data_IF_055035434480
#
_entry.id   IF_055035434480
#
_cell.length_a   1.000
_cell.length_b   1.000
_cell.length_c   1.000
_cell.angle_alpha   90.00
_cell.angle_beta   90.00
_cell.angle_gamma   90.00
#
_symmetry.space_group_name_H-M   'P 1'
#
loop_
_entity.id
_entity.type
_entity.pdbx_description
1 polymer ?
#
# COMPACT_ATOMS: atom_id res chain seq x y z
N UNK A 1 27.31 65.22 -54.18
CA UNK A 1 26.98 66.42 -54.06
C UNK A 1 26.14 66.37 -52.35
N UNK A 2 26.37 67.15 -52.16
CA UNK A 2 25.70 68.59 -51.40
C UNK A 2 24.51 68.02 -51.07
N UNK A 3 24.39 68.11 -49.77
CA UNK A 3 24.06 68.93 -48.39
C UNK A 3 22.52 69.79 -48.29
N UNK A 4 22.07 69.18 -47.16
CA UNK A 4 20.77 70.18 -46.42
C UNK A 4 19.97 70.93 -46.79
N UNK A 5 18.79 70.87 -46.20
CA UNK A 5 18.32 71.19 -45.64
C UNK A 5 16.84 70.80 -45.55
N UNK A 6 16.17 70.31 -44.19
CA UNK A 6 15.67 70.89 -42.83
C UNK A 6 13.82 71.04 -43.45
N UNK A 7 13.03 70.79 -42.78
CA UNK A 7 11.98 70.53 -41.57
C UNK A 7 11.11 70.57 -41.41
N UNK A 8 10.43 70.16 -40.01
CA UNK A 8 10.02 69.93 -39.31
C UNK A 8 8.62 68.98 -39.08
N UNK A 9 8.57 67.43 -37.94
CA UNK A 9 7.88 67.24 -36.85
C UNK A 9 7.38 68.44 -36.57
N UNK A 10 6.07 67.61 -36.38
CA UNK A 10 5.29 68.00 -34.78
C UNK A 10 4.28 66.56 -34.16
N UNK A 11 4.48 66.74 -33.32
CA UNK A 11 4.20 65.31 -32.40
C UNK A 11 2.95 66.02 -31.62
N UNK A 12 2.16 65.35 -30.38
CA UNK A 12 1.25 65.85 -29.94
C UNK A 12 0.22 64.74 -29.48
N UNK A 13 -0.17 63.73 -29.04
CA UNK A 13 -0.48 63.51 -27.89
C UNK A 13 -1.54 63.89 -26.93
N UNK A 14 -2.15 62.88 -26.13
CA UNK A 14 -3.28 62.81 -24.74
C UNK A 14 -4.82 63.31 -25.30
N UNK A 15 -5.74 62.72 -24.83
CA UNK A 15 -6.07 61.81 -23.88
C UNK A 15 -6.84 63.51 -22.76
N UNK A 16 -8.11 63.57 -22.66
CA UNK A 16 -9.59 64.06 -21.92
C UNK A 16 -10.64 64.27 -22.08
N UNK A 17 -11.80 63.60 -22.15
CA UNK A 17 -12.49 63.66 -20.84
C UNK A 17 -13.72 64.85 -21.21
N UNK A 18 -15.18 64.55 -20.76
CA UNK A 18 -16.03 64.71 -20.31
C UNK A 18 -16.71 66.09 -21.61
N UNK A 19 -18.06 65.71 -21.96
CA UNK A 19 -19.11 66.54 -22.84
C UNK A 19 -20.16 66.22 -21.91
N UNK A 20 -20.85 66.26 -21.26
CA UNK A 20 -22.30 66.41 -20.39
C UNK A 20 -23.03 67.00 -21.01
N UNK A 21 -24.66 66.32 -21.62
CA UNK A 21 -25.82 67.28 -21.28
C UNK A 21 -26.36 68.14 -22.48
N UNK A 22 -27.13 68.01 -22.95
CA UNK A 22 -28.28 68.83 -23.48
C UNK A 22 -29.82 68.05 -23.84
N UNK A 23 -30.33 67.51 -23.21
CA UNK A 23 -31.70 68.31 -22.72
C UNK A 23 -32.42 67.98 -24.10
N UNK A 24 -33.92 67.59 -23.36
CA UNK A 24 -35.36 67.57 -24.77
C UNK A 24 -36.55 67.11 -23.49
N UNK A 25 -36.85 67.92 -23.43
CA UNK A 25 -38.00 68.48 -22.21
C UNK A 25 -39.43 67.28 -22.50
N UNK A 26 -40.22 67.25 -21.39
CA UNK A 26 -40.82 65.95 -21.16
C UNK A 26 -42.21 66.33 -21.90
N UNK A 27 -42.72 64.74 -22.42
CA UNK A 27 -44.31 64.90 -23.14
C UNK A 27 -45.01 63.93 -21.67
N UNK A 28 -45.86 64.46 -20.91
CA UNK A 28 -45.99 63.90 -20.29
C UNK A 28 -47.66 63.06 -20.41
N UNK A 29 -47.78 61.89 -20.81
CA UNK A 29 -49.01 60.81 -21.53
C UNK A 29 -48.70 60.05 -19.69
N UNK A 30 -50.33 60.18 -19.67
CA UNK A 30 -50.28 59.20 -18.49
C UNK A 30 -50.35 57.78 -19.26
N UNK A 31 -49.41 57.32 -18.72
CA UNK A 31 -49.61 55.75 -18.60
C UNK A 31 -49.53 55.48 -17.41
N UNK A 32 -51.61 54.62 -17.00
CA UNK A 32 -51.67 53.70 -15.64
C UNK A 32 -50.28 52.63 -15.69
N UNK A 33 -50.38 52.69 -14.13
CA UNK A 33 -49.67 52.33 -13.30
C UNK A 33 -50.56 50.61 -13.92
N UNK A 34 -49.70 49.98 -14.45
CA UNK A 34 -49.89 48.84 -14.92
C UNK A 34 -48.50 48.07 -13.84
N UNK A 35 -49.33 47.26 -12.38
CA UNK A 35 -48.70 46.53 -11.62
C UNK A 35 -47.77 45.62 -12.45
N UNK A 36 -46.63 46.04 -12.49
CA UNK A 36 -45.33 44.77 -13.18
C UNK A 36 -45.53 43.56 -12.14
N UNK A 37 -46.62 42.45 -12.71
CA UNK A 37 -46.66 41.04 -11.97
C UNK A 37 -45.32 41.13 -11.80
N UNK A 38 -44.66 40.93 -10.64
CA UNK A 38 -42.89 40.22 -10.92
C UNK A 38 -43.39 38.92 -11.29
N UNK A 39 -42.88 38.35 -12.56
CA UNK A 39 -43.35 36.97 -12.98
C UNK A 39 -42.77 36.34 -11.72
N UNK A 40 -44.13 35.45 -11.48
CA UNK A 40 -43.35 34.61 -10.46
C UNK A 40 -42.99 33.03 -11.38
N UNK A 41 -41.29 33.30 -11.32
CA UNK A 41 -40.98 32.17 -11.54
C UNK A 41 -41.23 31.15 -11.40
N UNK A 42 -42.20 30.35 -12.36
CA UNK A 42 -42.79 29.00 -12.01
C UNK A 42 -41.50 28.02 -11.70
N UNK A 43 -41.64 27.35 -10.74
CA UNK A 43 -40.88 26.12 -10.25
C UNK A 43 -40.44 25.29 -11.27
N UNK A 44 -41.51 25.08 -11.75
CA UNK A 44 -41.02 24.48 -13.03
C UNK A 44 -39.89 24.79 -13.77
N UNK A 45 -39.42 25.75 -13.90
CA UNK A 45 -38.58 26.37 -14.77
C UNK A 45 -36.91 26.35 -14.36
N UNK A 46 -37.13 26.03 -13.52
CA UNK A 46 -35.95 25.73 -12.91
C UNK A 46 -35.46 24.38 -12.75
N UNK A 47 -34.43 24.21 -13.43
CA UNK A 47 -33.28 22.67 -13.44
C UNK A 47 -33.47 21.84 -12.45
N UNK A 48 -34.18 20.68 -12.37
CA UNK A 48 -34.59 19.36 -11.41
C UNK A 48 -33.97 19.37 -10.39
N UNK A 49 -32.62 19.88 -10.45
CA UNK A 49 -31.42 20.06 -9.51
C UNK A 49 -31.84 20.98 -8.40
N UNK A 50 -31.90 22.06 -9.00
CA UNK A 50 -32.68 23.53 -7.95
C UNK A 50 -33.82 22.90 -7.24
N UNK A 51 -34.86 22.81 -7.66
CA UNK A 51 -36.28 22.37 -7.09
C UNK A 51 -36.34 21.99 -5.72
N UNK A 52 -37.41 22.87 -5.48
CA UNK A 52 -37.73 22.09 -3.69
C UNK A 52 -36.44 22.53 -2.74
N UNK A 53 -35.52 22.96 -3.42
CA UNK A 53 -34.01 23.76 -2.73
C UNK A 53 -34.49 25.09 -2.33
N UNK A 54 -34.04 25.20 -0.64
CA UNK A 54 -33.98 27.25 0.27
C UNK A 54 -32.96 27.50 -0.81
N UNK A 55 -33.33 28.78 -0.78
CA UNK A 55 -32.17 29.66 -1.92
C UNK A 55 -30.91 30.07 -1.20
N UNK A 56 -31.10 29.55 0.42
CA UNK A 56 -29.58 29.52 0.88
C UNK A 56 -28.65 28.16 0.85
N UNK A 57 -29.42 27.27 0.40
CA UNK A 57 -29.31 25.85 -0.14
C UNK A 57 -28.61 26.18 -1.74
N UNK A 58 -29.31 26.57 -2.21
CA UNK A 58 -28.88 27.12 -3.85
C UNK A 58 -27.42 27.85 -3.77
N UNK A 59 -27.68 29.29 -2.92
CA UNK A 59 -26.39 30.13 -2.49
C UNK A 59 -25.21 28.93 -2.49
N UNK A 60 -25.48 28.22 -0.99
CA UNK A 60 -24.36 27.52 -0.66
C UNK A 60 -23.64 26.22 -1.90
N UNK A 61 -24.72 25.71 -2.67
CA UNK A 61 -24.16 24.70 -3.75
C UNK A 61 -23.38 25.53 -4.83
N UNK A 62 -23.70 26.89 -5.27
CA UNK A 62 -23.15 27.67 -6.08
C UNK A 62 -21.80 27.80 -5.65
N UNK A 63 -21.45 28.70 -4.46
CA UNK A 63 -20.34 28.88 -3.89
C UNK A 63 -18.85 27.92 -3.90
N UNK A 64 -19.76 26.22 -3.47
CA UNK A 64 -18.74 25.21 -3.51
C UNK A 64 -18.96 24.76 -4.74
N UNK A 65 -19.84 24.80 -5.54
CA UNK A 65 -18.94 24.56 -7.46
C UNK A 65 -18.33 25.76 -7.76
N UNK A 66 -18.38 27.47 -7.47
CA UNK A 66 -17.58 28.14 -7.54
C UNK A 66 -16.14 27.87 -7.11
N UNK A 67 -15.82 27.37 -6.02
CA UNK A 67 -14.79 27.07 -5.29
C UNK A 67 -14.30 25.85 -6.05
N UNK A 68 -14.93 24.66 -6.33
CA UNK A 68 -14.82 23.53 -7.04
C UNK A 68 -13.94 24.03 -8.56
N UNK A 69 -14.62 24.84 -8.91
CA UNK A 69 -14.08 25.71 -10.70
C UNK A 69 -12.82 26.02 -10.38
N UNK A 70 -12.43 26.43 -9.42
CA UNK A 70 -11.39 27.10 -8.62
C UNK A 70 -10.30 26.77 -8.66
N UNK A 71 -10.51 25.54 -7.88
CA UNK A 71 -9.49 24.59 -7.61
C UNK A 71 -8.94 23.45 -8.95
N UNK A 72 -10.53 23.28 -9.75
CA UNK A 72 -9.97 23.02 -10.70
C UNK A 72 -9.50 23.30 -12.01
N UNK A 73 -9.40 24.62 -11.84
CA UNK A 73 -8.89 25.89 -12.95
C UNK A 73 -7.05 26.15 -12.38
N UNK A 74 -7.18 25.80 -11.41
CA UNK A 74 -5.84 25.53 -10.89
C UNK A 74 -4.85 24.77 -10.96
N UNK A 75 -5.35 23.47 -11.10
CA UNK A 75 -5.01 21.80 -11.32
C UNK A 75 -4.62 22.05 -12.50
N UNK A 76 -5.75 22.78 -13.79
CA UNK A 76 -5.51 23.09 -15.56
C UNK A 76 -4.08 23.67 -15.50
N UNK A 77 -4.20 24.61 -14.56
CA UNK A 77 -3.13 25.72 -14.74
C UNK A 77 -1.58 25.03 -14.24
N UNK A 78 -1.86 24.40 -13.10
CA UNK A 78 -0.53 23.48 -12.83
C UNK A 78 -0.06 22.80 -13.88
N UNK A 79 -1.29 21.90 -14.61
CA UNK A 79 -0.84 21.08 -15.89
C UNK A 79 -0.24 21.60 -16.97
N UNK A 80 -0.74 22.78 -17.37
CA UNK A 80 -0.19 23.82 -17.74
C UNK A 80 1.29 24.48 -17.99
N UNK A 81 1.18 24.36 -16.63
CA UNK A 81 2.74 24.72 -15.92
C UNK A 81 3.81 23.31 -16.63
N UNK A 82 3.24 21.99 -16.12
CA UNK A 82 4.29 21.19 -16.07
C UNK A 82 4.53 20.44 -17.26
N UNK A 83 3.44 20.81 -18.41
CA UNK A 83 3.50 20.96 -19.98
C UNK A 83 4.47 21.92 -20.43
N UNK A 84 4.48 22.61 -19.98
CA UNK A 84 5.39 23.94 -20.66
C UNK A 84 7.02 23.68 -20.22
N UNK A 85 6.85 22.82 -18.83
CA UNK A 85 8.03 22.70 -18.48
C UNK A 85 8.39 21.64 -19.38
N UNK A 86 7.89 20.45 -19.72
CA UNK A 86 8.50 19.48 -20.33
C UNK A 86 9.01 20.05 -21.94
N UNK A 87 7.53 20.57 -22.53
CA UNK A 87 8.07 21.01 -23.81
C UNK A 87 9.38 22.12 -23.88
N UNK A 88 9.75 22.87 -22.37
CA UNK A 88 11.08 23.71 -22.57
C UNK A 88 12.31 22.69 -22.47
N UNK A 89 11.94 21.75 -21.46
CA UNK A 89 12.99 20.29 -21.28
C UNK A 89 13.24 19.47 -22.65
N UNK A 90 12.22 19.46 -23.39
CA UNK A 90 12.66 18.89 -24.60
C UNK A 90 12.92 19.70 -25.78
N UNK A 91 12.98 21.06 -25.60
CA UNK A 91 13.57 21.94 -26.63
C UNK A 91 15.00 21.89 -26.31
N UNK A 92 14.92 21.93 -24.73
CA UNK A 92 16.41 22.37 -24.38
C UNK A 92 17.47 21.11 -24.67
N UNK A 93 16.67 19.88 -24.69
CA UNK A 93 17.59 18.79 -24.89
C UNK A 93 18.01 18.53 -26.38
N UNK A 94 17.22 18.87 -27.26
CA UNK A 94 17.06 19.11 -28.32
C UNK A 94 18.50 20.16 -29.10
N UNK A 95 18.04 21.64 -28.37
CA UNK A 95 19.06 22.78 -28.50
C UNK A 95 20.62 22.43 -27.70
N UNK A 96 20.64 21.64 -26.53
CA UNK A 96 21.74 21.31 -26.06
C UNK A 96 23.06 21.15 -27.58
N UNK A 97 23.98 21.78 -27.15
CA UNK A 97 25.08 20.84 -28.29
C UNK A 97 24.96 19.68 -27.96
N UNK A 98 25.18 18.83 -29.26
CA UNK A 98 25.55 17.21 -29.10
C UNK A 98 26.45 17.02 -28.16
N UNK A 99 26.57 16.43 -26.89
CA UNK A 99 27.88 16.61 -25.76
C UNK A 99 28.37 15.82 -27.07
N UNK A 100 29.95 16.06 -26.86
CA UNK A 100 30.79 16.06 -27.73
C UNK A 100 31.15 14.00 -27.68
N UNK A 101 30.59 13.73 -28.50
CA UNK A 101 30.82 12.54 -28.76
C UNK A 101 31.82 11.71 -28.27
N UNK A 102 31.83 10.90 -27.22
CA UNK A 102 32.42 10.88 -26.22
C UNK A 102 33.75 10.27 -27.25
N UNK A 103 34.88 10.88 -27.05
CA UNK A 103 35.74 10.53 -28.18
C UNK A 103 35.85 8.91 -28.30
N UNK A 104 35.26 8.20 -29.11
CA UNK A 104 35.30 6.43 -29.41
C UNK A 104 36.95 6.37 -29.97
N UNK A 105 37.52 5.71 -29.26
CA UNK A 105 38.28 4.96 -30.25
C UNK A 105 37.79 3.89 -30.83
N UNK A 106 37.47 5.07 -31.94
CA UNK A 106 36.57 4.85 -33.36
C UNK A 106 37.96 3.70 -33.65
N UNK A 107 37.44 2.34 -33.67
CA UNK A 107 38.22 1.08 -34.02
C UNK A 107 37.93 1.57 -35.92
N UNK A 108 38.78 1.96 -36.30
CA UNK A 108 38.86 2.20 -37.90
C UNK A 108 38.58 0.87 -38.42
N UNK A 109 37.37 1.31 -38.93
CA UNK A 109 36.73 0.31 -40.04
C UNK A 109 37.57 -0.51 -41.23
N UNK A 110 38.61 0.45 -41.30
CA UNK A 110 40.11 -0.29 -42.35
C UNK A 110 40.67 -1.49 -41.38
N UNK A 111 40.78 -0.92 -40.17
CA UNK A 111 42.09 -1.99 -39.13
C UNK A 111 40.92 -2.46 -38.62
N UNK A 112 40.10 -2.97 -37.82
CA UNK A 112 38.88 -4.20 -37.73
C UNK A 112 37.63 -4.21 -38.29
N UNK A 113 37.34 -4.32 -39.41
CA UNK A 113 35.97 -3.78 -40.07
C UNK A 113 34.28 -4.58 -38.85
N UNK A 114 34.48 -5.30 -38.38
CA UNK A 114 34.11 -6.54 -37.59
C UNK A 114 33.80 -5.63 -36.06
N UNK A 115 34.48 -5.20 -35.46
CA UNK A 115 34.68 -4.63 -34.12
C UNK A 115 33.76 -3.02 -34.39
N UNK A 116 34.12 -2.60 -35.65
CA UNK A 116 33.44 -1.70 -35.84
C UNK A 116 31.66 -1.60 -36.35
N UNK A 117 31.69 -2.53 -37.14
CA UNK A 117 30.48 -2.80 -37.34
C UNK A 117 29.60 -3.34 -36.26
N UNK A 118 30.23 -4.47 -35.34
CA UNK A 118 29.31 -3.79 -33.70
C UNK A 118 29.18 -3.09 -32.89
N UNK A 119 30.22 -2.51 -33.12
CA UNK A 119 29.82 -0.93 -32.03
C UNK A 119 28.97 0.35 -33.29
N UNK A 120 28.89 0.11 -34.14
CA UNK A 120 28.06 0.69 -35.30
C UNK A 120 26.39 0.06 -34.55
N UNK A 121 26.18 -1.52 -34.10
CA UNK A 121 25.28 -1.80 -34.06
C UNK A 121 24.85 -1.59 -33.06
N UNK A 122 25.49 -1.62 -31.98
CA UNK A 122 25.31 -1.57 -30.50
C UNK A 122 24.91 -0.22 -30.31
N UNK A 123 25.34 0.84 -30.85
CA UNK A 123 24.89 2.46 -30.64
C UNK A 123 24.06 2.79 -31.87
N UNK A 124 23.08 2.25 -32.56
CA UNK A 124 22.05 2.11 -33.27
C UNK A 124 21.33 2.28 -32.69
N UNK A 125 20.08 4.02 -32.89
CA UNK A 125 19.37 4.47 -31.70
C UNK A 125 18.20 3.65 -31.74
N UNK A 126 17.70 2.93 -32.87
CA UNK A 126 16.21 2.02 -32.58
C UNK A 126 17.27 0.92 -31.59
N UNK A 127 18.04 0.42 -31.78
CA UNK A 127 18.39 -0.61 -31.06
C UNK A 127 18.68 -0.65 -29.89
N UNK A 128 19.26 0.77 -29.47
CA UNK A 128 19.32 1.08 -27.93
C UNK A 128 17.74 1.15 -27.21
N UNK A 129 17.13 2.07 -27.86
CA UNK A 129 15.97 2.25 -27.98
C UNK A 129 14.75 1.03 -27.71
N UNK A 130 15.04 0.17 -28.88
CA UNK A 130 14.26 -1.42 -28.62
C UNK A 130 14.77 -2.18 -27.49
N UNK A 131 15.55 -1.98 -26.81
CA UNK A 131 16.46 -2.89 -25.91
C UNK A 131 16.03 -1.75 -24.78
N UNK A 132 15.60 -0.16 -24.39
CA UNK A 132 15.34 0.02 -23.27
C UNK A 132 13.89 -0.41 -23.43
N UNK A 133 12.61 -0.24 -24.49
CA UNK A 133 11.82 -0.59 -23.91
C UNK A 133 11.38 -2.09 -23.80
N UNK A 134 12.79 -3.19 -24.21
CA UNK A 134 12.46 -4.37 -23.95
C UNK A 134 12.00 -4.87 -21.99
N UNK A 135 13.84 -3.90 -21.57
CA UNK A 135 14.09 -3.84 -20.42
C UNK A 135 13.26 -3.56 -19.57
N UNK A 136 12.16 -1.95 -19.88
CA UNK A 136 11.44 -1.34 -19.05
C UNK A 136 9.97 -2.70 -18.95
N UNK A 137 9.57 -3.50 -20.11
CA UNK A 137 8.82 -4.34 -20.25
C UNK A 137 9.18 -5.65 -19.32
N UNK A 138 10.40 -6.17 -19.24
CA UNK A 138 10.78 -7.12 -18.66
C UNK A 138 10.44 -6.42 -16.78
N UNK A 139 11.11 -5.28 -16.51
CA UNK A 139 10.56 -4.85 -15.36
C UNK A 139 9.07 -4.50 -15.22
N UNK A 140 8.42 -4.43 -15.72
CA UNK A 140 7.16 -4.13 -15.49
C UNK A 140 6.40 -5.38 -14.95
N UNK A 141 6.72 -6.35 -15.87
CA UNK A 141 6.57 -7.71 -16.00
C UNK A 141 6.38 -8.12 -14.48
N UNK A 142 8.47 -8.27 -14.43
CA UNK A 142 8.59 -8.96 -13.48
C UNK A 142 8.07 -8.19 -11.71
N UNK A 143 7.45 -6.89 -12.05
CA UNK A 143 6.86 -6.24 -10.55
C UNK A 143 5.60 -6.64 -10.41
N UNK A 144 4.85 -6.74 -11.37
CA UNK A 144 3.57 -7.05 -11.37
C UNK A 144 3.42 -8.60 -11.06
N UNK A 145 4.05 -9.15 -11.24
CA UNK A 145 4.28 -10.46 -10.97
C UNK A 145 4.55 -10.45 -9.62
N UNK A 146 5.48 -9.92 -9.01
CA UNK A 146 6.12 -10.08 -7.53
C UNK A 146 5.15 -9.25 -7.10
N UNK A 147 4.34 -8.49 -7.15
CA UNK A 147 3.19 -7.67 -6.10
C UNK A 147 1.86 -8.73 -6.57
N UNK A 148 1.99 -9.83 -7.19
CA UNK A 148 0.85 -10.55 -6.80
C UNK A 148 1.55 -11.62 -6.14
N UNK A 149 2.33 -12.50 -5.94
CA UNK A 149 3.03 -13.30 -5.29
C UNK A 149 3.27 -12.87 -4.30
N UNK A 150 3.80 -11.81 -4.05
CA UNK A 150 4.03 -10.91 -2.65
C UNK A 150 3.71 -9.56 -1.85
N UNK A 151 2.44 -9.41 -2.22
CA UNK A 151 1.60 -8.03 -1.72
C UNK A 151 2.08 -7.71 -0.60
N UNK A 152 2.74 -7.71 0.25
CA UNK A 152 3.84 -7.88 1.65
C UNK A 152 5.08 -7.58 1.03
N UNK A 153 5.29 -7.56 0.01
CA UNK A 153 6.93 -7.39 -0.35
C UNK A 153 7.38 -5.82 0.53
N UNK A 154 6.48 -5.01 0.10
CA UNK A 154 7.41 -3.63 0.43
C UNK A 154 7.51 -3.68 2.55
N UNK A 155 6.71 -4.40 3.19
CA UNK A 155 7.71 -4.26 4.53
C UNK A 155 8.45 -5.43 4.57
N UNK A 156 8.41 -6.22 4.36
CA UNK A 156 9.94 -7.03 3.95
C UNK A 156 10.91 -6.89 3.60
N UNK A 157 10.50 -6.02 2.69
CA UNK A 157 12.32 -5.74 1.86
C UNK A 157 12.46 -4.24 3.26
N UNK A 158 12.10 -3.42 4.04
CA UNK A 158 12.13 -2.79 5.39
C UNK A 158 12.47 -3.49 6.36
N UNK A 159 12.17 -4.47 6.54
CA UNK A 159 12.28 -5.75 7.66
C UNK A 159 13.89 -5.55 8.04
N UNK A 160 14.82 -4.88 9.25
CA UNK A 160 16.07 -4.89 9.45
C UNK A 160 16.46 -6.72 9.30
N UNK A 161 15.55 -7.66 10.00
CA UNK A 161 15.80 -8.82 9.70
C UNK A 161 16.23 -9.64 8.63
N UNK A 162 15.58 -9.07 7.64
CA UNK A 162 15.59 -9.46 6.32
C UNK A 162 17.09 -9.11 5.17
N UNK A 163 17.22 -7.30 5.81
CA UNK A 163 18.71 -6.86 5.41
C UNK A 163 19.56 -8.08 5.96
N UNK A 164 19.80 -8.40 7.36
CA UNK A 164 20.77 -8.97 8.12
C UNK A 164 20.50 -10.90 7.52
N UNK A 165 19.48 -11.29 7.29
CA UNK A 165 19.18 -12.83 6.81
C UNK A 165 19.53 -12.69 5.05
N UNK A 166 19.92 -11.82 4.40
CA UNK A 166 19.97 -11.80 3.08
C UNK A 166 22.26 -11.30 3.06
N UNK A 167 22.33 -10.40 4.12
CA UNK A 167 23.62 -10.36 3.98
C UNK A 167 24.21 -11.30 4.59
N UNK A 168 24.08 -12.22 5.11
CA UNK A 168 24.65 -13.18 6.28
C UNK A 168 25.21 -14.51 4.66
N UNK A 169 24.30 -14.41 3.94
CA UNK A 169 24.65 -15.61 2.72
C UNK A 169 25.19 -14.97 1.58
N UNK A 170 26.50 -15.65 1.03
CA UNK A 170 26.69 -15.03 -0.14
C UNK A 170 25.58 -15.14 -1.88
N UNK A 171 24.88 -16.73 -1.22
CA UNK A 171 23.97 -16.66 -2.66
C UNK A 171 23.02 -16.14 -2.43
N UNK A 172 22.24 -16.03 -1.11
CA UNK A 172 20.74 -14.77 -0.97
C UNK A 172 21.83 -13.33 -1.45
N UNK A 173 23.15 -12.74 -1.05
CA UNK A 173 23.29 -11.28 -1.54
C UNK A 173 23.02 -11.49 -3.09
N UNK A 174 23.40 -12.53 -4.02
CA UNK A 174 23.61 -12.94 -5.22
C UNK A 174 22.28 -13.12 -5.75
N UNK A 175 21.54 -13.67 -5.34
CA UNK A 175 19.99 -13.61 -5.86
C UNK A 175 19.20 -12.47 -6.08
N UNK A 176 19.19 -11.69 -4.75
CA UNK A 176 18.96 -9.82 -4.52
C UNK A 176 19.67 -9.12 -5.34
N UNK A 177 21.10 -9.66 -5.61
CA UNK A 177 21.27 -8.41 -6.87
C UNK A 177 20.92 -8.85 -8.17
N UNK A 178 20.24 -10.14 -8.50
CA UNK A 178 19.50 -10.68 -9.39
C UNK A 178 18.46 -10.39 -10.04
N UNK A 179 17.64 -9.76 -8.37
CA UNK A 179 16.06 -9.04 -8.48
C UNK A 179 16.19 -7.72 -8.77
N UNK A 180 17.27 -7.68 -8.13
CA UNK A 180 17.25 -5.69 -8.33
C UNK A 180 17.93 -5.23 -9.85
N UNK A 181 18.86 -5.51 -10.33
CA UNK A 181 19.58 -5.65 -11.35
C UNK A 181 19.26 -6.35 -12.48
N UNK A 182 18.89 -7.28 -12.07
CA UNK A 182 18.39 -7.97 -13.81
C UNK A 182 16.73 -8.10 -13.78
N UNK A 183 16.50 -7.55 -12.45
CA UNK A 183 15.09 -7.68 -12.97
C UNK A 183 14.03 -8.95 -12.26
N UNK A 184 14.84 -10.10 -12.35
CA UNK A 184 14.24 -11.72 -11.88
C UNK A 184 13.36 -11.99 -11.49
N UNK A 185 12.62 -12.41 -11.32
CA UNK A 185 11.24 -12.77 -10.85
C UNK A 185 11.74 -13.98 -9.94
N UNK A 186 11.84 -15.09 -10.60
CA UNK A 186 12.23 -16.21 -9.82
C UNK A 186 13.53 -15.63 -8.77
N UNK A 187 14.07 -15.03 -8.83
CA UNK A 187 15.32 -15.13 -7.70
C UNK A 187 14.67 -14.24 -7.10
N UNK A 188 13.35 -13.49 -7.05
CA UNK A 188 12.93 -12.32 -6.08
C UNK A 188 11.92 -13.46 -5.33
N UNK A 189 11.38 -14.07 -5.85
CA UNK A 189 10.21 -15.00 -5.36
C UNK A 189 10.62 -16.37 -3.95
N UNK A 190 11.89 -16.38 -4.91
CA UNK A 190 12.76 -17.74 -4.18
C UNK A 190 13.25 -16.97 -2.11
N UNK A 191 13.75 -15.73 -3.14
CA UNK A 191 14.09 -15.25 -2.08
C UNK A 191 13.08 -15.24 -0.40
N UNK A 192 12.36 -13.77 -1.14
CA UNK A 192 11.26 -13.66 -0.44
C UNK A 192 10.21 -15.00 0.47
N UNK A 193 9.80 -15.94 -0.62
CA UNK A 193 9.21 -17.22 0.29
C UNK A 193 10.43 -17.91 1.31
N UNK A 194 11.35 -18.00 0.56
CA UNK A 194 12.11 -18.26 1.34
C UNK A 194 12.58 -17.76 3.42
N UNK A 195 12.55 -16.41 3.27
CA UNK A 195 12.37 -15.68 4.38
C UNK A 195 10.76 -16.20 5.34
N UNK A 196 9.89 -15.92 4.33
CA UNK A 196 8.74 -15.90 4.70
C UNK A 196 8.50 -17.57 5.59
N UNK A 197 8.93 -18.40 4.74
CA UNK A 197 9.10 -19.58 5.89
C UNK A 197 9.60 -20.10 6.42
N UNK A 198 10.64 -18.99 6.73
CA UNK A 198 11.45 -19.26 8.26
C UNK A 198 10.86 -18.89 9.28
N UNK A 199 10.40 -17.39 8.96
CA UNK A 199 9.29 -16.43 9.39
C UNK A 199 8.54 -17.47 10.40
N UNK A 200 7.99 -18.07 9.57
CA UNK A 200 6.51 -19.05 10.12
C UNK A 200 6.92 -20.00 10.63
N UNK A 201 8.09 -20.75 10.46
CA UNK A 201 8.75 -22.19 11.60
C UNK A 201 9.44 -21.36 12.81
N UNK A 202 10.03 -20.25 12.56
CA UNK A 202 10.46 -19.26 14.37
C UNK A 202 8.93 -18.92 14.78
N UNK A 203 7.99 -18.24 14.34
CA UNK A 203 6.83 -18.29 15.19
C UNK A 203 6.01 -19.33 15.60
N UNK A 204 6.15 -20.46 14.81
CA UNK A 204 5.78 -21.90 15.17
C UNK A 204 6.00 -22.50 16.20
N UNK A 205 7.46 -22.26 16.09
CA UNK A 205 8.48 -23.06 16.92
C UNK A 205 8.23 -21.43 18.70
N UNK A 206 8.15 -20.89 18.28
CA UNK A 206 7.72 -19.76 19.63
C UNK A 206 5.89 -20.36 20.37
N UNK A 207 5.16 -20.12 19.33
CA UNK A 207 4.20 -21.00 19.93
C UNK A 207 4.69 -22.29 20.68
N UNK A 208 4.88 -23.16 19.90
CA UNK A 208 5.14 -24.85 20.36
C UNK A 208 5.66 -24.80 22.26
N UNK A 209 6.63 -23.76 22.06
CA UNK A 209 7.77 -23.87 22.86
C UNK A 209 6.77 -22.92 24.55
N UNK A 210 6.15 -22.09 23.78
CA UNK A 210 5.64 -21.27 25.07
C UNK A 210 4.46 -22.15 25.63
N UNK A 211 3.37 -22.94 24.77
CA UNK A 211 2.70 -24.18 25.14
C UNK A 211 3.37 -25.40 25.91
N UNK A 212 4.36 -25.80 25.50
CA UNK A 212 5.38 -26.39 26.41
C UNK A 212 6.05 -26.23 27.73
N UNK A 213 5.75 -25.02 27.46
CA UNK A 213 6.22 -23.74 29.35
C UNK A 213 5.29 -24.14 30.02
N UNK A 214 4.54 -23.20 29.64
CA UNK A 214 3.10 -23.17 30.16
C UNK A 214 2.61 -24.47 30.84
N UNK A 215 2.74 -26.15 30.15
CA UNK A 215 2.49 -27.07 30.07
C UNK A 215 3.11 -27.54 31.54
N UNK A 216 4.70 -27.45 31.32
CA UNK A 216 5.40 -27.86 32.34
C UNK A 216 5.34 -26.94 33.99
N UNK A 217 5.02 -25.49 33.69
CA UNK A 217 4.33 -24.63 34.69
C UNK A 217 3.73 -25.27 35.11
N UNK A 218 2.39 -25.90 34.73
CA UNK A 218 1.57 -26.40 34.87
C UNK A 218 1.49 -27.90 35.64
N UNK A 219 2.30 -28.45 34.96
CA UNK A 219 2.68 -29.73 35.97
C UNK A 219 3.75 -29.80 36.99
N UNK A 220 4.15 -28.43 37.34
CA UNK A 220 4.69 -27.90 38.34
C UNK A 220 4.16 -27.55 39.13
N UNK A 221 2.86 -27.05 39.13
CA UNK A 221 2.34 -25.99 39.88
C UNK A 221 0.45 -26.96 40.29
N UNK A 222 0.30 -28.18 39.91
CA UNK A 222 -0.42 -28.95 40.33
C UNK A 222 0.45 -29.59 41.29
N UNK A 223 0.95 -29.43 41.93
CA UNK A 223 2.21 -30.43 42.40
C UNK A 223 2.62 -31.23 41.51
N UNK A 224 4.33 -32.08 41.35
CA UNK A 224 4.11 -33.48 41.10
C UNK A 224 3.40 -34.23 42.30
N UNK A 225 2.06 -34.57 41.43
CA UNK A 225 1.07 -35.61 42.18
C UNK A 225 2.45 -36.86 42.63
N UNK A 226 2.76 -36.80 44.01
CA UNK A 226 3.55 -37.83 44.29
C UNK A 226 2.24 -38.87 44.88
N UNK A 227 1.19 -38.89 44.29
CA UNK A 227 0.73 -40.08 43.67
C UNK A 227 1.47 -40.96 43.11
N UNK A 228 2.59 -41.78 43.08
CA UNK A 228 2.91 -42.86 42.95
C UNK A 228 1.49 -43.48 41.93
N UNK A 229 1.51 -43.97 40.86
CA UNK A 229 0.73 -44.67 40.57
C UNK A 229 0.42 -46.17 40.49
N UNK A 230 1.79 -46.78 41.93
CA UNK A 230 2.20 -47.69 42.89
C UNK A 230 1.58 -47.51 44.68
N UNK A 231 1.05 -46.44 44.56
CA UNK A 231 0.90 -46.03 45.73
C UNK A 231 -0.60 -46.20 45.54
N UNK A 232 -1.03 -47.43 45.74
CA UNK A 232 -2.20 -48.66 46.25
C UNK A 232 -2.84 -47.87 47.44
N UNK A 233 -3.92 -47.51 46.89
CA UNK A 233 -4.67 -46.50 48.22
C UNK A 233 -4.41 -47.44 49.31
N UNK A 234 -4.26 -47.28 50.28
CA UNK A 234 -3.80 -48.25 51.45
C UNK A 234 -4.64 -49.36 51.43
N UNK A 235 -4.27 -50.35 51.16
CA UNK A 235 -5.52 -51.42 51.11
C UNK A 235 -6.06 -51.79 52.50
N UNK A 236 -7.57 -51.85 52.52
CA UNK A 236 -8.79 -51.24 53.48
C UNK A 236 -8.41 -52.37 54.61
N UNK A 237 -7.98 -51.88 55.75
CA UNK A 237 -7.84 -52.72 56.51
C UNK A 237 -9.31 -52.95 57.67
N UNK A 238 -9.47 -54.38 57.90
CA UNK A 238 -10.82 -54.87 58.36
C UNK A 238 -10.82 -54.89 59.66
N UNK A 239 -11.69 -54.93 60.69
CA UNK A 239 -11.67 -55.41 61.94
C UNK A 239 -12.83 -57.02 61.74
N UNK A 240 -12.13 -57.76 62.70
CA UNK A 240 -12.78 -58.76 62.60
C UNK A 240 -13.97 -58.73 62.94
N UNK A 241 -14.71 -58.00 63.94
CA UNK A 241 -16.35 -57.42 64.46
C UNK A 241 -16.83 -56.75 63.46
N UNK A 242 -16.17 -56.06 62.73
CA UNK A 242 -16.90 -55.04 61.42
C UNK A 242 -17.39 -56.38 60.19
N UNK A 243 -16.34 -57.37 60.34
CA UNK A 243 -17.21 -58.21 58.97
C UNK A 243 -18.04 -59.13 60.01
N UNK A 244 -17.82 -59.74 61.01
CA UNK A 244 -19.22 -60.45 62.12
C UNK A 244 -20.38 -59.39 61.70
N UNK A 245 -20.15 -58.41 62.08
CA UNK A 245 -21.49 -57.31 62.03
C UNK A 245 -21.79 -57.32 60.46
N UNK A 246 -20.97 -57.13 59.47
CA UNK A 246 -21.39 -57.36 58.45
C UNK A 246 -22.39 -58.21 57.93
N UNK A 247 -21.57 -59.78 58.24
CA UNK A 247 -22.13 -60.94 58.53
C UNK A 247 -23.95 -60.87 58.63
N UNK A 248 -24.08 -60.60 59.79
CA UNK A 248 -24.89 -60.80 60.60
C UNK A 248 -26.34 -59.57 60.15
N UNK A 249 -25.88 -58.12 59.82
CA UNK A 249 -26.56 -57.18 59.11
C UNK A 249 -26.86 -57.10 57.52
N UNK A 250 -25.70 -57.88 56.99
CA UNK A 250 -26.18 -57.86 55.20
C UNK A 250 -25.34 -58.91 54.72
N UNK A 251 -25.92 -60.18 54.69
CA UNK A 251 -25.31 -61.16 53.98
C UNK A 251 -25.25 -61.37 52.58
N UNK A 252 -25.48 -60.45 51.54
CA UNK A 252 -25.78 -59.58 50.40
C UNK A 252 -24.39 -59.20 50.36
N UNK A 253 -24.25 -58.08 50.87
CA UNK A 253 -22.81 -57.15 50.71
C UNK A 253 -21.83 -57.89 51.51
N UNK A 254 -21.87 -59.13 52.81
CA UNK A 254 -20.71 -59.89 53.08
C UNK A 254 -20.12 -60.32 51.60
N UNK A 255 -21.29 -61.09 51.10
CA UNK A 255 -21.05 -61.90 49.61
C UNK A 255 -20.26 -61.26 48.78
N UNK A 256 -20.51 -60.12 48.32
CA UNK A 256 -20.11 -59.64 47.56
C UNK A 256 -18.57 -58.80 47.49
N UNK A 257 -18.58 -58.86 48.58
CA UNK A 257 -17.43 -58.30 49.44
C UNK A 257 -16.17 -59.93 49.78
N UNK A 258 -16.91 -61.01 49.51
CA UNK A 258 -16.02 -62.11 50.41
C UNK A 258 -14.34 -62.19 49.38
N UNK A 259 -14.35 -61.74 48.28
CA UNK A 259 -13.48 -61.97 47.13
C UNK A 259 -12.09 -61.20 48.03
N UNK A 260 -12.24 -59.81 48.77
CA UNK A 260 -11.60 -58.82 49.30
C UNK A 260 -11.25 -59.14 50.45
N UNK A 261 -12.14 -59.53 51.63
CA UNK A 261 -12.47 -60.16 52.58
C UNK A 261 -11.04 -61.19 52.37
N UNK A 262 -11.09 -62.23 51.96
CA UNK A 262 -10.64 -63.16 51.70
C UNK A 262 -9.05 -62.91 51.29
N UNK A 263 -8.81 -62.19 50.37
CA UNK A 263 -7.83 -61.38 50.23
C UNK A 263 -6.90 -60.85 51.27
N UNK A 264 -7.79 -59.98 52.09
CA UNK A 264 -7.51 -59.52 53.21
C UNK A 264 -6.96 -60.20 54.10
N UNK A 265 -7.71 -61.31 54.73
CA UNK A 265 -7.10 -62.75 55.39
C UNK A 265 -5.86 -63.27 55.21
N UNK A 266 -5.38 -63.36 53.64
CA UNK A 266 -4.16 -63.18 53.45
C UNK A 266 -2.88 -63.15 53.59
N UNK A 267 -3.03 -61.28 52.82
CA UNK A 267 -2.02 -60.51 53.30
C UNK A 267 -2.28 -59.75 55.10
N UNK A 268 -2.82 -60.18 55.82
CA UNK A 268 -2.77 -60.12 57.19
C UNK A 268 -3.48 -58.80 57.64
N UNK A 269 -4.16 -58.00 56.59
CA UNK A 269 -5.01 -56.86 56.92
C UNK A 269 -6.73 -56.94 57.70
N UNK A 270 -6.53 -58.01 58.09
CA UNK A 270 -7.85 -58.29 59.45
C UNK A 270 -7.11 -57.97 60.81
N UNK A 271 -7.93 -57.16 61.59
CA UNK A 271 -7.19 -56.77 62.61
C UNK A 271 -8.41 -57.30 63.71
#
# INVERSE_FOLDING_TARGET
>A
MARLVDAPEEQLDEATEVGTLEELEPETADVEAEEVEQPQASEDDLPEKYRGKSASEIATMHRELEQRLGQQSQEVGELRKAFDEMVKQSIAAQQAPSAPEPEVDEVDFFTDPQAAVRKAIENHPMLKQSQAVAAEMAKSQALAQLQAAHPDMKDVLTDSGFQEWVGKSQVRRELFERADKGYDFAAADELLTLYKERRGIVEQTAKVEKVAQQNEIKKASTGSARSNPDSTKSRKVYRRRDIIELMNRDPKRYEALMPEIMKAYQEGRVK
#
